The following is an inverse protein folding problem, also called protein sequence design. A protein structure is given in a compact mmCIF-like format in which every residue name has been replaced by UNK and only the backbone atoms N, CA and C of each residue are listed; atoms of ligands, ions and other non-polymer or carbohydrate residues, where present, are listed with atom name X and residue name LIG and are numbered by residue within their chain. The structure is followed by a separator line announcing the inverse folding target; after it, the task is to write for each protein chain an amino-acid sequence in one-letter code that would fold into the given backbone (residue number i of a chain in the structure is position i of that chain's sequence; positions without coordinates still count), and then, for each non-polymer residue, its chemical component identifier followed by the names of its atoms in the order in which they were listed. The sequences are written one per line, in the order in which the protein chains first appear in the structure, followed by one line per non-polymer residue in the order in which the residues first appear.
data_IF_496684844767
#
_entry.id   IF_496684844767
#
_cell.length_a   1.000
_cell.length_b   1.000
_cell.length_c   1.000
_cell.angle_alpha   90.00
_cell.angle_beta   90.00
_cell.angle_gamma   90.00
#
_symmetry.space_group_name_H-M   'P 1'
#
loop_
_entity.id
_entity.type
_entity.pdbx_description
1 polymer ?
#
# COMPACT_ATOMS: atom_id res chain seq x y z
N UNK A 1 4.71 -33.77 27.22
CA UNK A 1 5.82 -32.58 26.47
C UNK A 1 4.73 -31.67 25.51
N UNK A 2 5.06 -30.31 25.35
CA UNK A 2 4.50 -29.72 24.32
C UNK A 2 5.06 -29.39 23.34
N UNK A 3 4.26 -30.48 22.26
CA UNK A 3 5.36 -30.23 20.78
C UNK A 3 5.47 -29.02 19.96
N UNK A 4 6.51 -28.90 20.01
CA UNK A 4 7.09 -27.27 19.44
C UNK A 4 6.56 -27.49 18.31
N UNK A 5 6.02 -26.02 17.83
CA UNK A 5 5.64 -25.54 16.61
C UNK A 5 6.42 -25.59 15.71
N UNK A 6 5.65 -25.84 14.58
CA UNK A 6 6.67 -25.80 12.97
C UNK A 6 6.00 -24.64 12.27
N UNK A 7 7.06 -23.73 12.27
CA UNK A 7 6.60 -22.27 11.93
C UNK A 7 7.05 -22.37 10.07
N UNK A 8 6.52 -21.71 9.19
CA UNK A 8 7.03 -21.54 7.90
C UNK A 8 8.25 -20.49 7.84
N UNK A 9 9.28 -20.70 7.23
CA UNK A 9 10.27 -20.23 7.18
C UNK A 9 9.92 -19.20 5.83
N UNK A 10 10.38 -17.80 6.51
CA UNK A 10 10.46 -16.61 5.22
C UNK A 10 10.48 -16.81 3.64
N UNK A 11 11.70 -17.85 3.33
CA UNK A 11 11.54 -18.27 1.81
C UNK A 11 10.13 -18.84 1.33
N UNK A 12 9.38 -19.74 2.19
CA UNK A 12 8.36 -20.17 2.39
C UNK A 12 7.37 -19.92 1.56
N UNK A 13 7.19 -18.90 2.68
CA UNK A 13 6.02 -17.45 2.42
C UNK A 13 6.48 -17.05 1.30
N UNK A 14 7.54 -16.24 0.98
CA UNK A 14 8.19 -15.97 -0.01
C UNK A 14 7.21 -16.67 -1.55
N UNK A 15 7.96 -18.30 -1.84
CA UNK A 15 7.74 -18.67 -2.40
C UNK A 15 6.46 -18.97 -2.72
N UNK A 16 5.52 -19.08 -2.10
CA UNK A 16 3.70 -19.27 -1.97
C UNK A 16 3.26 -18.21 -2.73
N UNK A 17 3.88 -16.85 -2.16
CA UNK A 17 3.16 -15.39 -2.79
C UNK A 17 3.69 -15.65 -4.32
N UNK A 18 5.11 -15.95 -4.59
CA UNK A 18 5.33 -16.04 -6.11
C UNK A 18 4.65 -17.11 -6.91
N UNK A 19 4.28 -18.46 -6.65
CA UNK A 19 3.66 -19.19 -6.85
C UNK A 19 2.13 -19.21 -7.08
N UNK A 20 1.89 -18.64 -6.91
CA UNK A 20 0.34 -18.14 -6.99
C UNK A 20 -0.40 -16.99 -8.24
N UNK A 21 0.92 -16.62 -9.00
CA UNK A 21 0.63 -15.79 -10.24
C UNK A 21 0.60 -14.55 -10.22
N UNK A 22 -0.01 -14.30 -8.75
CA UNK A 22 -0.21 -12.95 -8.80
C UNK A 22 0.78 -11.81 -8.98
N UNK A 23 0.76 -11.02 -9.85
CA UNK A 23 1.77 -9.88 -10.65
C UNK A 23 1.80 -9.14 -9.64
N UNK A 24 0.90 -8.16 -9.18
CA UNK A 24 0.70 -7.21 -7.91
C UNK A 24 -0.58 -7.38 -6.72
N UNK A 25 -0.05 -6.40 -5.82
CA UNK A 25 -1.19 -6.23 -4.74
C UNK A 25 -2.03 -4.35 -5.48
N UNK A 26 -3.11 -4.19 -5.50
CA UNK A 26 -3.39 -3.07 -5.35
C UNK A 26 -4.33 -2.64 -3.89
N UNK A 27 -3.37 -1.36 -3.68
CA UNK A 27 -3.50 -0.92 -2.21
C UNK A 27 -4.34 0.13 -2.41
N UNK A 28 -5.31 0.66 -1.93
CA UNK A 28 -6.12 2.11 -1.92
C UNK A 28 -4.86 3.44 -1.43
N UNK A 29 -5.31 4.39 -2.16
CA UNK A 29 -4.79 5.45 -1.79
C UNK A 29 -5.02 5.96 -0.49
N UNK A 30 -5.94 5.49 -0.37
CA UNK A 30 -6.32 6.21 0.76
C UNK A 30 -5.85 5.73 2.23
N UNK A 31 -4.79 4.95 1.92
CA UNK A 31 -4.30 4.32 2.72
C UNK A 31 -2.63 5.51 3.15
N UNK A 32 -2.54 5.94 2.24
CA UNK A 32 -1.70 7.51 2.88
C UNK A 32 -2.77 8.57 3.08
N UNK A 33 -3.79 8.99 2.27
CA UNK A 33 -4.36 10.44 2.82
C UNK A 33 -5.31 10.31 4.16
N UNK A 34 -5.96 9.06 4.51
CA UNK A 34 -6.59 9.08 5.45
C UNK A 34 -5.51 8.41 6.36
N UNK A 35 -4.89 7.90 6.84
CA UNK A 35 -3.64 7.58 7.40
C UNK A 35 -2.87 7.65 7.65
N UNK A 36 -1.39 7.58 6.54
CA UNK A 36 -0.33 7.94 6.96
C UNK A 36 0.22 9.70 6.71
N UNK A 37 -0.40 10.34 6.04
CA UNK A 37 -0.29 11.21 5.57
C UNK A 37 -1.09 12.24 7.14
N UNK A 38 -1.94 11.95 7.78
CA UNK A 38 -2.12 12.20 9.33
C UNK A 38 -1.48 11.94 10.26
N UNK A 39 -0.52 10.89 10.35
CA UNK A 39 0.05 10.61 11.41
C UNK A 39 -0.58 9.80 12.55
N UNK A 40 -1.48 10.10 12.81
CA UNK A 40 -2.36 9.98 14.11
C UNK A 40 -4.04 10.00 13.40
N UNK A 41 -4.46 8.56 13.89
CA UNK A 41 -5.61 8.35 13.63
C UNK A 41 -6.66 8.15 14.65
N UNK A 42 -8.39 8.21 14.51
CA UNK A 42 -9.26 8.37 15.16
C UNK A 42 -9.75 6.74 15.25
N UNK A 43 -10.12 5.97 16.88
CA UNK A 43 -10.70 5.07 16.65
C UNK A 43 -11.30 4.89 17.89
N UNK A 44 -12.39 3.81 17.58
CA UNK A 44 -13.25 4.13 18.99
C UNK A 44 -13.10 2.62 19.67
N UNK A 45 -13.15 2.83 20.65
CA UNK A 45 -13.31 1.54 21.72
C UNK A 45 -14.38 0.28 21.34
N UNK A 46 -13.72 -0.67 21.36
CA UNK A 46 -14.87 -1.85 20.33
C UNK A 46 -15.90 -2.34 22.22
N UNK A 47 -16.75 -2.49 22.22
CA UNK A 47 -17.50 -3.05 23.31
C UNK A 47 -17.53 -4.76 22.72
N UNK A 48 -17.27 -5.26 23.93
CA UNK A 48 -16.62 -6.57 24.01
C UNK A 48 -17.75 -7.50 24.96
N UNK A 49 -18.17 -9.00 25.42
CA UNK A 49 -18.28 -9.11 26.40
C UNK A 49 -17.99 -10.88 26.62
N UNK A 50 -17.65 -10.59 27.82
CA UNK A 50 -17.16 -11.78 28.30
C UNK A 50 -18.08 -13.12 28.81
N UNK A 51 -17.71 -14.48 27.78
CA UNK A 51 -17.92 -15.03 27.36
C UNK A 51 -18.37 -15.94 29.03
N UNK A 52 -17.60 -15.83 29.96
CA UNK A 52 -17.44 -16.70 30.89
C UNK A 52 -18.47 -15.98 31.95
N UNK A 53 -17.65 -14.43 32.46
CA UNK A 53 -19.20 -13.65 33.37
C UNK A 53 -19.92 -13.06 32.63
N UNK A 54 -20.77 -13.14 31.83
CA UNK A 54 -21.25 -12.31 30.93
C UNK A 54 -21.26 -10.73 30.81
N UNK A 55 -19.72 -10.23 31.15
CA UNK A 55 -19.55 -8.70 31.69
C UNK A 55 -19.31 -8.11 30.14
N UNK A 56 -19.50 -6.97 30.07
CA UNK A 56 -19.48 -5.98 29.28
C UNK A 56 -18.37 -5.06 29.37
N UNK A 57 -17.40 -4.79 27.94
CA UNK A 57 -16.53 -3.82 28.53
C UNK A 57 -16.02 -3.38 27.18
N UNK A 58 -15.48 -2.05 27.46
CA UNK A 58 -14.93 -1.10 26.29
C UNK A 58 -13.17 -2.16 26.06
N UNK A 59 -12.82 -2.30 25.03
CA UNK A 59 -11.55 -2.74 24.60
C UNK A 59 -10.63 -1.20 24.19
N UNK A 60 -9.67 -1.59 24.93
CA UNK A 60 -8.96 -0.77 24.13
C UNK A 60 -7.91 -1.28 22.64
N UNK A 61 -7.36 -0.82 21.51
CA UNK A 61 -6.12 -1.04 20.95
C UNK A 61 -4.64 -1.58 21.93
N UNK A 62 -4.25 -1.30 23.04
CA UNK A 62 -3.38 -1.92 23.55
C UNK A 62 -3.73 -3.07 24.64
N UNK A 63 -5.13 -2.90 25.08
CA UNK A 63 -5.81 -4.39 25.94
C UNK A 63 -6.00 -3.86 26.70
N UNK A 64 -5.96 -2.44 27.66
CA UNK A 64 -6.37 -1.82 28.37
C UNK A 64 -7.69 -2.19 28.45
N UNK A 65 -8.81 -3.00 29.41
CA UNK A 65 -10.33 -2.95 29.56
C UNK A 65 -10.84 -2.07 30.13
N UNK A 66 -12.08 -1.37 30.27
CA UNK A 66 -12.83 -1.03 30.79
C UNK A 66 -14.13 -1.21 31.06
N UNK A 67 -14.59 -1.60 32.25
CA UNK A 67 -16.18 -2.04 32.63
C UNK A 67 -16.87 -1.18 31.96
N UNK A 68 -17.89 -1.34 31.11
CA UNK A 68 -19.12 -0.81 30.67
C UNK A 68 -20.15 -0.33 31.52
N UNK A 69 -20.59 0.82 31.36
CA UNK A 69 -22.05 1.25 32.05
C UNK A 69 -22.25 2.48 30.99
N UNK A 70 -23.87 2.59 31.35
CA UNK A 70 -24.31 3.94 30.45
C UNK A 70 -24.06 4.66 30.92
N UNK A 71 -23.19 5.36 31.60
CA UNK A 71 -23.00 6.33 31.79
C UNK A 71 -21.10 6.41 31.38
N UNK A 72 -20.80 5.58 30.58
CA UNK A 72 -19.26 5.72 30.28
C UNK A 72 -18.92 5.41 28.72
N UNK A 73 -19.50 6.15 28.04
CA UNK A 73 -19.37 5.48 26.42
C UNK A 73 -17.73 6.52 26.35
N UNK A 74 -16.80 5.75 25.78
CA UNK A 74 -15.52 6.05 25.66
C UNK A 74 -15.18 7.11 24.62
N UNK A 75 -14.82 8.08 24.75
CA UNK A 75 -14.34 9.09 23.72
C UNK A 75 -13.80 8.29 22.65
N UNK A 76 -13.71 8.98 21.13
CA UNK A 76 -12.84 8.72 20.67
C UNK A 76 -11.33 9.01 20.84
N UNK A 77 -10.56 7.81 20.37
CA UNK A 77 -8.89 7.76 20.78
C UNK A 77 -8.14 7.78 19.59
N UNK A 78 -6.91 8.48 20.35
CA UNK A 78 -5.87 8.42 18.99
C UNK A 78 -5.04 7.23 18.96
N UNK A 79 -4.57 6.78 17.72
CA UNK A 79 -3.19 5.83 17.61
C UNK A 79 -2.20 6.47 16.62
N UNK A 80 -1.38 6.03 16.38
CA UNK A 80 -0.41 6.25 15.21
C UNK A 80 -0.39 5.74 14.64
N UNK A 81 -0.45 6.01 13.04
CA UNK A 81 -0.37 4.99 11.86
C UNK A 81 1.05 5.38 11.37
N UNK A 82 2.16 4.34 11.02
CA UNK A 82 3.29 4.46 11.02
C UNK A 82 4.13 3.61 9.55
N UNK A 83 4.82 3.97 9.23
CA UNK A 83 5.52 3.33 7.91
C UNK A 83 5.46 1.47 8.48
N UNK A 84 5.72 1.32 9.49
CA UNK A 84 5.62 -0.47 9.92
C UNK A 84 3.86 -0.93 9.47
N UNK A 85 2.89 0.05 9.94
CA UNK A 85 1.74 -0.57 9.89
C UNK A 85 1.28 -0.64 8.06
N UNK A 86 1.74 0.45 7.54
CA UNK A 86 2.00 0.63 6.18
C UNK A 86 2.10 -0.71 5.48
N UNK A 87 3.50 -1.17 5.76
CA UNK A 87 4.17 -2.16 5.47
C UNK A 87 3.72 -3.64 6.07
N UNK A 88 2.94 -3.53 6.83
CA UNK A 88 2.40 -4.96 7.18
C UNK A 88 0.77 -4.57 6.28
N UNK A 89 0.29 -3.77 6.16
CA UNK A 89 -1.19 -4.09 5.38
C UNK A 89 -0.39 -4.70 3.81
N UNK A 90 0.05 -4.09 3.42
CA UNK A 90 1.11 -4.39 1.88
C UNK A 90 1.56 -6.11 2.24
N UNK A 91 2.16 -6.82 3.09
CA UNK A 91 2.50 -7.84 3.30
C UNK A 91 1.10 -8.79 3.41
N UNK A 92 -0.07 -8.43 3.80
CA UNK A 92 -1.36 -8.87 4.26
C UNK A 92 -2.49 -9.08 3.15
N UNK A 93 -1.72 -7.83 2.17
CA UNK A 93 -2.96 -7.89 0.78
C UNK A 93 -2.22 -8.99 -0.01
N UNK A 94 -0.71 -9.26 -0.09
CA UNK A 94 -0.52 -10.97 -0.44
C UNK A 94 -0.98 -12.18 0.42
N UNK A 95 -0.15 -12.00 1.38
CA UNK A 95 -1.17 -13.34 1.97
C UNK A 95 -2.64 -13.27 2.44
N UNK A 96 -3.29 -12.64 2.03
CA UNK A 96 -4.77 -12.64 2.08
C UNK A 96 -5.49 -13.67 1.05
N UNK A 97 -4.80 -13.37 -0.18
CA UNK A 97 -5.19 -13.73 -1.42
C UNK A 97 -4.34 -15.17 -1.52
N UNK A 98 -4.13 -15.71 -1.03
CA UNK A 98 -3.54 -17.18 -0.85
C UNK A 98 -4.11 -18.01 0.54
N UNK A 99 -5.00 -17.40 0.96
CA UNK A 99 -6.23 -18.13 1.86
C UNK A 99 -5.26 -18.44 3.00
N UNK A 100 -3.70 -17.30 3.05
CA UNK A 100 -2.97 -17.79 4.08
C UNK A 100 -3.65 -17.87 5.63
N UNK A 101 -3.18 -19.33 5.85
CA UNK A 101 -3.47 -19.31 7.44
C UNK A 101 -2.40 -19.71 8.40
N UNK A 102 -1.78 -18.74 9.21
CA UNK A 102 -0.60 -18.73 10.14
C UNK A 102 -0.42 -18.30 11.68
N UNK A 103 0.86 -18.12 11.64
CA UNK A 103 1.15 -17.70 13.21
C UNK A 103 1.53 -15.98 13.03
N UNK A 104 1.32 -15.18 13.65
CA UNK A 104 2.29 -13.64 14.02
C UNK A 104 3.58 -14.01 14.22
N UNK A 105 4.40 -14.82 14.95
CA UNK A 105 5.47 -15.30 14.37
C UNK A 105 6.18 -15.20 13.04
N UNK A 106 5.33 -16.37 12.31
CA UNK A 106 5.90 -16.27 10.98
C UNK A 106 5.74 -14.82 10.37
N UNK A 107 4.87 -14.22 10.23
CA UNK A 107 4.58 -12.49 9.81
C UNK A 107 5.69 -12.15 10.22
N UNK A 108 5.85 -11.83 11.71
CA UNK A 108 7.52 -11.31 12.47
C UNK A 108 8.76 -11.58 11.37
N UNK A 109 8.84 -12.92 11.55
CA UNK A 109 9.83 -13.51 10.68
C UNK A 109 10.26 -13.45 9.61
N UNK A 110 9.19 -13.17 8.56
CA UNK A 110 8.90 -12.82 7.10
C UNK A 110 9.75 -11.26 6.82
N UNK A 111 9.08 -10.17 7.93
CA UNK A 111 9.34 -8.83 8.12
C UNK A 111 10.71 -8.94 8.45
N UNK A 112 11.18 -9.45 9.49
CA UNK A 112 12.89 -9.27 10.29
C UNK A 112 13.94 -10.39 9.57
N UNK A 113 13.67 -11.19 9.02
CA UNK A 113 14.74 -12.25 8.21
C UNK A 113 15.49 -12.06 7.58
N UNK A 114 14.88 -11.06 6.33
CA UNK A 114 15.47 -10.07 5.19
C UNK A 114 16.11 -8.92 6.06
N UNK A 115 15.16 -8.17 6.52
CA UNK A 115 15.65 -6.86 6.78
C UNK A 115 16.64 -6.93 8.43
N UNK A 116 17.86 -6.82 8.05
CA UNK A 116 19.01 -6.71 9.22
C UNK A 116 18.64 -6.55 10.27
N UNK A 117 17.74 -4.93 9.70
CA UNK A 117 17.76 -3.61 10.39
C UNK A 117 16.87 -3.58 11.79
N UNK A 118 15.92 -4.65 11.50
CA UNK A 118 14.95 -4.40 12.72
C UNK A 118 14.53 -5.89 12.94
N UNK A 119 14.71 -5.65 14.67
CA UNK A 119 14.34 -7.26 15.21
C UNK A 119 12.87 -6.80 15.78
N UNK A 120 11.66 -7.31 14.62
CA UNK A 120 9.84 -7.56 15.37
C UNK A 120 10.01 -9.04 16.03
N UNK A 121 10.04 -8.18 17.60
CA UNK A 121 9.23 -9.64 17.91
C UNK A 121 7.90 -9.88 18.15
N UNK A 122 7.40 -11.06 17.99
CA UNK A 122 6.15 -11.14 17.85
C UNK A 122 5.24 -10.46 18.88
N UNK A 123 5.66 -10.30 20.10
CA UNK A 123 4.77 -9.46 21.07
C UNK A 123 4.99 -8.09 20.59
N UNK A 124 5.36 -7.41 19.80
CA UNK A 124 4.99 -6.29 18.79
C UNK A 124 4.80 -6.35 17.68
N UNK A 125 4.75 -7.51 16.89
CA UNK A 125 4.39 -7.87 16.21
C UNK A 125 2.39 -8.18 16.52
N UNK A 126 1.64 -8.70 17.36
CA UNK A 126 1.04 -8.78 18.10
C UNK A 126 0.18 -7.30 18.15
N UNK A 127 0.84 -6.37 18.75
CA UNK A 127 0.14 -5.11 19.53
C UNK A 127 -0.24 -4.29 18.23
N UNK A 128 1.22 -4.65 16.77
CA UNK A 128 0.34 -3.43 15.74
C UNK A 128 -0.80 -4.27 14.92
N UNK A 129 -0.81 -5.45 14.46
CA UNK A 129 -1.76 -6.46 13.79
C UNK A 129 -3.00 -5.76 14.77
N UNK A 130 -3.01 -6.06 16.04
CA UNK A 130 -4.34 -5.29 17.22
C UNK A 130 -4.90 -4.16 16.47
N UNK A 131 -3.83 -3.56 16.79
CA UNK A 131 -3.63 -2.09 16.36
C UNK A 131 -4.37 -1.67 15.29
N UNK A 132 -4.14 -2.68 14.20
CA UNK A 132 -4.54 -2.46 12.75
C UNK A 132 -6.37 -2.59 12.65
N UNK A 133 -6.85 -3.95 13.67
CA UNK A 133 -8.22 -4.17 13.61
C UNK A 133 -9.09 -3.16 14.35
N UNK A 134 -8.45 -1.89 14.98
CA UNK A 134 -9.18 -0.91 15.42
C UNK A 134 -9.53 0.17 14.50
N UNK A 135 -8.25 0.49 13.68
CA UNK A 135 -8.63 1.59 13.01
C UNK A 135 -9.63 1.24 11.59
N UNK A 136 -10.19 2.08 11.68
CA UNK A 136 -11.69 1.80 10.76
C UNK A 136 -11.53 3.05 9.64
N UNK A 137 -11.75 2.77 8.59
CA UNK A 137 -11.66 4.06 6.77
C UNK A 137 -13.30 3.88 6.18
N UNK A 138 -13.46 4.66 5.65
CA UNK A 138 -14.83 4.45 4.66
C UNK A 138 -14.41 3.88 3.58
N UNK A 139 -14.91 2.98 3.23
CA UNK A 139 -15.04 2.45 1.69
C UNK A 139 -15.81 2.68 0.93
N UNK A 140 -16.30 1.97 -0.22
CA UNK A 140 -17.35 1.98 -1.20
C UNK A 140 -17.89 0.92 -0.98
N UNK A 141 -17.14 0.00 -0.60
CA UNK A 141 -17.82 -1.64 -1.11
C UNK A 141 -16.68 -2.24 0.56
N UNK A 142 -17.82 -3.44 0.48
CA UNK A 142 -17.44 -4.72 1.45
C UNK A 142 -17.11 -6.08 0.83
N UNK A 143 -15.76 -6.73 0.97
CA UNK A 143 -16.06 -8.24 0.38
C UNK A 143 -16.42 -9.29 1.22
N UNK A 144 -17.33 -9.96 1.21
CA UNK A 144 -17.63 -11.05 2.22
C UNK A 144 -16.76 -12.08 2.02
N UNK A 145 -16.27 -12.66 2.83
CA UNK A 145 -15.20 -14.09 2.47
C UNK A 145 -15.94 -15.19 2.21
N UNK A 146 -17.09 -15.15 2.79
CA UNK A 146 -17.80 -16.21 3.16
C UNK A 146 -18.59 -16.81 1.65
N UNK A 147 -18.97 -15.90 1.77
CA UNK A 147 -20.12 -15.74 -0.11
C UNK A 147 -19.02 -15.46 -0.88
N UNK A 148 -18.13 -15.02 -0.62
CA UNK A 148 -17.13 -14.68 -1.91
C UNK A 148 -17.69 -13.57 -3.10
N UNK A 149 -18.64 -12.66 -2.19
CA UNK A 149 -19.13 -11.51 -2.85
C UNK A 149 -18.55 -10.11 -2.39
N UNK A 150 -18.64 -9.01 -3.57
CA UNK A 150 -18.89 -7.73 -3.21
C UNK A 150 -19.51 -7.30 -2.95
N UNK A 151 -20.18 -6.68 -1.96
CA UNK A 151 -21.00 -5.32 -1.83
C UNK A 151 -20.68 -4.30 -2.05
N UNK A 152 -21.08 -3.43 -2.87
CA UNK A 152 -20.65 -1.94 -3.22
C UNK A 152 -21.99 -0.95 -2.04
N UNK A 153 -20.80 0.12 -1.73
CA UNK A 153 -22.04 1.36 -0.59
C UNK A 153 -21.29 2.24 -1.21
N UNK A 154 -22.21 3.08 -2.29
CA UNK A 154 -22.39 4.46 -2.17
C UNK A 154 -22.07 5.60 -1.70
N UNK A 155 -22.36 5.16 -0.50
CA UNK A 155 -22.52 6.16 0.60
C UNK A 155 -21.60 5.93 1.61
N UNK A 156 -20.54 5.14 1.02
CA UNK A 156 -19.29 4.69 1.84
C UNK A 156 -19.62 4.20 2.93
N UNK A 157 -18.38 3.33 3.59
CA UNK A 157 -18.75 2.22 4.77
C UNK A 157 -18.11 1.91 5.54
N UNK A 158 -17.80 2.10 6.74
CA UNK A 158 -16.80 2.27 8.09
C UNK A 158 -16.35 0.84 8.04
N UNK A 159 -15.19 0.68 7.23
CA UNK A 159 -14.78 -1.04 7.39
C UNK A 159 -12.92 -1.18 8.36
N UNK A 160 -13.03 -2.04 9.01
CA UNK A 160 -11.73 -1.94 9.39
C UNK A 160 -10.38 -2.50 8.65
N UNK A 161 -9.46 -1.89 9.32
CA UNK A 161 -8.39 -2.18 8.37
C UNK A 161 -8.14 -3.31 8.17
N UNK A 162 -8.15 -4.10 8.92
CA UNK A 162 -7.47 -5.76 9.08
C UNK A 162 -8.81 -6.70 10.00
N UNK A 163 -9.43 -7.65 9.34
CA UNK A 163 -10.44 -8.97 10.29
C UNK A 163 -9.32 -9.61 10.90
N UNK A 164 -9.64 -10.38 12.20
CA UNK A 164 -8.53 -11.74 12.24
C UNK A 164 -9.82 -12.60 12.51
N UNK A 165 -9.82 -13.63 12.24
CA UNK A 165 -10.38 -14.99 12.10
C UNK A 165 -9.32 -16.10 12.60
N UNK A 166 -10.04 -17.03 13.71
CA UNK A 166 -9.49 -17.82 14.29
C UNK A 166 -9.87 -19.34 13.82
N UNK A 167 -8.72 -19.96 13.08
CA UNK A 167 -9.40 -21.21 12.26
C UNK A 167 -8.92 -22.45 12.85
N UNK A 168 -9.90 -23.48 13.18
CA UNK A 168 -8.92 -24.62 13.58
C UNK A 168 -8.43 -25.61 12.09
N UNK A 169 -7.00 -25.78 12.18
CA UNK A 169 -6.33 -26.42 11.40
C UNK A 169 -5.14 -27.63 11.80
N UNK A 170 -5.14 -28.65 11.30
CA UNK A 170 -3.98 -29.69 11.31
C UNK A 170 -2.45 -29.14 11.04
N UNK A 171 -1.53 -29.18 11.76
CA UNK A 171 -0.03 -29.24 11.57
C UNK A 171 -0.06 -30.61 11.23
N UNK A 172 1.21 -30.59 10.15
CA UNK A 172 1.53 -31.44 9.71
C UNK A 172 0.56 -33.15 9.71
N UNK A 173 -0.83 -32.70 9.52
CA UNK A 173 -1.93 -33.68 9.51
C UNK A 173 -2.08 -34.24 10.49
N UNK A 174 -1.39 -34.26 11.87
CA UNK A 174 -1.71 -34.95 12.82
C UNK A 174 -2.15 -34.39 14.25
N UNK A 175 -1.39 -32.59 14.13
CA UNK A 175 -1.36 -32.50 15.92
C UNK A 175 -2.66 -31.35 14.96
N UNK A 176 -3.74 -31.04 15.92
CA UNK A 176 -4.67 -30.41 15.95
C UNK A 176 -4.33 -28.90 16.74
N UNK A 177 -4.00 -27.65 15.73
CA UNK A 177 -4.34 -26.65 15.89
C UNK A 177 -5.27 -25.17 16.23
N UNK A 178 -4.57 -23.76 16.18
CA UNK A 178 -5.35 -22.99 16.24
C UNK A 178 -4.43 -21.81 15.27
N UNK A 179 -4.77 -21.59 14.32
CA UNK A 179 -4.26 -20.91 13.17
C UNK A 179 -5.33 -19.33 12.85
N UNK A 180 -4.31 -18.40 12.32
CA UNK A 180 -4.96 -16.99 12.38
C UNK A 180 -4.78 -16.88 10.53
N UNK A 181 -5.75 -16.24 9.77
CA UNK A 181 -6.44 -15.80 8.71
C UNK A 181 -6.22 -14.33 8.90
N UNK A 182 -5.94 -13.31 8.58
CA UNK A 182 -6.08 -12.22 8.23
C UNK A 182 -6.52 -11.70 7.43
N UNK A 183 -7.87 -10.56 6.80
CA UNK A 183 -8.25 -10.24 6.07
C UNK A 183 -7.95 -8.96 5.88
N UNK A 184 -7.83 -8.10 4.98
CA UNK A 184 -8.07 -7.00 4.56
C UNK A 184 -9.14 -6.48 3.99
N UNK A 185 -10.04 -5.96 4.87
CA UNK A 185 -11.58 -5.25 4.65
C UNK A 185 -11.43 -3.62 3.48
N UNK A 186 -10.20 -3.18 4.08
CA UNK A 186 -9.79 -2.12 3.42
C UNK A 186 -8.97 -2.02 1.75
N UNK A 187 -9.85 -3.18 1.07
CA UNK A 187 -9.47 -2.87 -0.33
C UNK A 187 -9.45 -1.36 -0.54
N UNK A 188 -9.03 -1.83 -2.44
CA UNK A 188 -9.74 -0.58 -3.38
C UNK A 188 -11.14 0.08 -3.42
N UNK A 189 -11.41 1.00 -3.51
CA UNK A 189 -12.53 1.39 -3.73
C UNK A 189 -13.08 0.99 -5.24
N UNK A 190 -14.37 0.25 -5.64
CA UNK A 190 -14.75 0.38 -7.17
C UNK A 190 -15.90 0.63 -7.47
N UNK A 191 -16.08 0.80 -8.74
CA UNK A 191 -17.19 1.76 -9.81
C UNK A 191 -17.69 0.62 -10.50
N UNK A 192 -19.22 0.75 -10.57
CA UNK A 192 -19.50 -0.45 -11.41
C UNK A 192 -19.76 0.74 -12.83
N UNK A 193 -19.27 -0.96 -13.19
CA UNK A 193 -19.94 -0.13 -14.69
C UNK A 193 -20.50 -1.17 -16.01
N UNK A 194 -21.31 -0.62 -16.58
CA UNK A 194 -22.43 -1.43 -17.50
C UNK A 194 -21.33 -1.58 -18.51
N UNK A 195 -20.72 -3.08 -19.06
CA UNK A 195 -19.82 -2.95 -20.21
C UNK A 195 -21.21 -2.45 -21.74
N UNK A 196 -20.47 -3.08 -22.84
CA UNK A 196 -21.21 -2.53 -24.16
C UNK A 196 -22.06 -4.02 -24.47
N UNK A 197 -22.31 -4.90 -23.96
CA UNK A 197 -23.40 -6.10 -23.46
C UNK A 197 -24.12 -5.71 -22.78
N UNK A 198 -24.48 -5.02 -21.82
CA UNK A 198 -24.82 -4.54 -21.16
C UNK A 198 -24.80 -5.08 -19.86
N UNK A 199 -23.59 -5.74 -19.45
CA UNK A 199 -23.40 -6.70 -18.27
C UNK A 199 -22.48 -5.63 -17.18
N UNK A 200 -23.27 -5.62 -16.04
CA UNK A 200 -22.42 -5.48 -14.66
C UNK A 200 -21.03 -5.60 -14.09
N UNK A 201 -19.84 -4.86 -14.32
CA UNK A 201 -18.47 -5.56 -13.88
C UNK A 201 -18.42 -4.79 -12.88
N UNK A 202 -18.04 -4.47 -11.75
CA UNK A 202 -17.03 -3.56 -11.06
C UNK A 202 -15.53 -3.58 -11.07
N UNK A 203 -15.21 -2.79 -11.07
CA UNK A 203 -14.02 -2.17 -11.71
C UNK A 203 -13.45 -1.42 -10.41
N UNK A 204 -12.19 -1.69 -10.48
CA UNK A 204 -11.56 -1.44 -9.35
C UNK A 204 -10.83 0.22 -9.44
N UNK A 205 -11.02 1.19 -8.59
CA UNK A 205 -10.55 2.79 -8.87
C UNK A 205 -9.69 2.95 -7.29
N UNK A 206 -8.90 4.37 -7.67
CA UNK A 206 -8.29 4.74 -6.43
C UNK A 206 -7.37 3.81 -5.91
N UNK A 207 -6.58 3.26 -6.46
CA UNK A 207 -5.76 2.27 -5.89
C UNK A 207 -4.17 2.82 -6.52
N UNK A 208 -3.33 1.97 -6.27
CA UNK A 208 -1.57 1.76 -6.83
C UNK A 208 -1.42 0.45 -6.44
N UNK A 209 -0.39 -0.24 -7.56
CA UNK A 209 -0.16 -1.17 -7.62
C UNK A 209 0.71 -1.20 -7.01
N UNK A 210 1.83 -2.31 -5.96
CA UNK A 210 2.44 -2.99 -5.32
C UNK A 210 3.00 -4.84 -6.29
N UNK A 211 3.98 -4.35 -6.21
CA UNK A 211 4.52 -5.91 -6.46
C UNK A 211 5.45 -6.53 -5.23
N UNK A 212 5.66 -8.36 -5.61
CA UNK A 212 6.26 -8.24 -4.44
C UNK A 212 7.91 -8.44 -4.34
N UNK A 213 8.26 -7.93 -5.47
CA UNK A 213 9.75 -7.08 -6.09
C UNK A 213 9.49 -5.85 -5.01
N UNK A 214 8.47 -5.09 -5.07
CA UNK A 214 8.49 -3.68 -4.46
C UNK A 214 8.59 -3.92 -2.49
N UNK A 215 8.03 -5.10 -2.05
CA UNK A 215 8.36 -5.50 -0.90
C UNK A 215 9.60 -5.95 -0.69
N UNK A 216 10.54 -6.57 -1.64
CA UNK A 216 11.56 -6.71 -1.39
C UNK A 216 13.03 -5.87 -1.60
N UNK A 217 12.11 -4.52 -1.58
CA UNK A 217 13.41 -3.39 -1.33
C UNK A 217 13.23 -3.71 0.41
N UNK A 218 12.22 -3.47 0.41
CA UNK A 218 12.29 -3.69 2.04
C UNK A 218 12.43 -4.71 2.58
N UNK A 219 12.34 -5.58 2.51
CA UNK A 219 12.42 -6.64 3.40
C UNK A 219 14.19 -6.85 3.24
N UNK A 220 14.38 -7.23 1.75
CA UNK A 220 16.37 -7.47 1.87
C UNK A 220 17.55 -6.37 2.64
N UNK A 221 16.26 -5.35 2.75
CA UNK A 221 17.25 -4.47 3.84
C UNK A 221 18.21 -3.15 2.84
N UNK A 222 17.21 -3.26 1.44
CA UNK A 222 17.95 -2.46 0.15
C UNK A 222 17.66 -0.82 0.94
N UNK A 223 16.09 -0.87 1.13
CA UNK A 223 15.62 0.31 1.96
C UNK A 223 15.08 0.31 3.23
N UNK A 224 15.54 1.23 4.11
CA UNK A 224 14.90 1.19 4.96
C UNK A 224 13.46 1.80 5.25
N UNK A 225 12.57 2.17 6.51
CA UNK A 225 11.39 2.08 6.60
C UNK A 225 10.83 3.76 6.10
N UNK A 226 11.71 4.09 6.04
CA UNK A 226 11.19 5.85 5.49
C UNK A 226 11.25 5.79 4.02
N UNK A 227 12.29 5.55 3.64
CA UNK A 227 12.94 5.26 2.25
C UNK A 227 11.64 4.40 1.52
N UNK A 228 11.18 3.42 1.85
CA UNK A 228 10.57 2.59 1.62
C UNK A 228 9.22 3.36 1.30
N UNK A 229 8.39 3.53 2.16
CA UNK A 229 7.73 4.65 2.64
C UNK A 229 7.30 5.52 1.24
N UNK A 230 8.53 6.17 1.18
CA UNK A 230 8.91 7.52 0.21
C UNK A 230 9.04 6.97 -1.15
N UNK A 231 9.09 5.94 -1.67
CA UNK A 231 9.41 5.16 -2.64
C UNK A 231 7.48 5.05 -3.11
N UNK A 232 7.08 4.13 -2.36
CA UNK A 232 5.74 4.05 -2.52
C UNK A 232 4.81 5.40 -2.25
N UNK A 233 4.63 6.43 -2.20
CA UNK A 233 4.33 7.53 -2.56
C UNK A 233 4.37 7.81 -3.80
N UNK A 234 5.49 7.40 -3.88
CA UNK A 234 5.82 7.53 -5.41
C UNK A 234 5.24 6.97 -6.44
N UNK A 235 5.17 5.79 -6.56
CA UNK A 235 4.35 4.95 -7.12
C UNK A 235 3.14 5.45 -7.21
N UNK A 236 2.44 5.78 -5.77
CA UNK A 236 1.28 5.90 -5.89
C UNK A 236 0.80 7.38 -6.35
N UNK A 237 1.82 8.44 -6.39
CA UNK A 237 1.71 9.66 -7.24
C UNK A 237 2.17 9.75 -8.54
N UNK A 238 2.26 8.44 -9.46
CA UNK A 238 2.60 8.48 -10.79
C UNK A 238 1.62 8.02 -11.55
N UNK A 239 1.10 8.65 -12.25
CA UNK A 239 0.30 8.75 -13.32
C UNK A 239 1.00 9.52 -14.74
N UNK A 240 1.23 8.48 -15.53
CA UNK A 240 1.62 8.91 -16.99
C UNK A 240 0.55 9.86 -17.92
N UNK A 241 -0.57 10.12 -17.51
CA UNK A 241 -1.45 11.16 -18.20
C UNK A 241 -1.26 12.62 -17.33
N UNK A 242 -0.94 12.09 -16.30
CA UNK A 242 -0.87 13.63 -15.19
C UNK A 242 -0.12 13.74 -14.51
N UNK A 243 0.91 14.58 -14.64
CA UNK A 243 2.33 14.88 -14.10
C UNK A 243 1.69 15.28 -12.50
N UNK A 244 2.14 14.63 -11.65
CA UNK A 244 2.24 15.58 -9.89
C UNK A 244 3.49 15.96 -9.79
N UNK A 245 4.02 17.32 -9.62
CA UNK A 245 4.89 17.56 -9.25
C UNK A 245 4.79 18.22 -7.74
N UNK A 246 5.85 17.78 -7.03
CA UNK A 246 5.85 17.75 -5.65
C UNK A 246 7.35 18.99 -5.39
N UNK A 247 7.12 19.22 -4.91
CA UNK A 247 7.94 20.59 -3.49
C UNK A 247 8.91 19.40 -2.48
N UNK A 248 9.77 19.77 -2.42
CA UNK A 248 10.35 18.65 -1.21
C UNK A 248 9.58 19.12 0.27
N UNK A 249 9.20 20.64 0.24
CA UNK A 249 8.56 20.13 1.52
C UNK A 249 7.23 20.06 1.43
N UNK A 250 6.05 19.81 0.35
CA UNK A 250 4.96 19.47 0.14
C UNK A 250 5.61 17.66 0.06
N UNK A 251 6.10 17.33 -0.26
CA UNK A 251 6.69 15.86 -0.46
C UNK A 251 6.69 15.70 1.76
N UNK A 252 7.16 16.43 2.39
CA UNK A 252 7.79 15.91 3.47
C UNK A 252 6.64 16.15 4.51
N UNK A 253 5.41 16.94 4.52
CA UNK A 253 4.00 17.27 4.83
C UNK A 253 3.64 16.15 4.49
N UNK A 254 3.43 15.40 3.17
CA UNK A 254 2.76 14.53 2.69
C UNK A 254 3.11 12.98 3.46
N UNK A 255 4.58 13.00 3.64
CA UNK A 255 5.27 12.00 4.56
C UNK A 255 5.06 11.85 5.69
N UNK A 256 4.52 13.02 6.71
CA UNK A 256 4.69 13.13 7.69
C UNK A 256 5.98 13.24 8.38
N UNK A 257 6.73 13.78 7.33
CA UNK A 257 8.19 14.13 7.96
C UNK A 257 8.36 15.47 8.53
N UNK A 258 9.20 15.76 10.03
CA UNK A 258 9.30 17.41 10.27
C UNK A 258 10.16 18.07 9.57
N UNK A 259 11.54 16.96 9.35
CA UNK A 259 12.26 17.71 9.08
C UNK A 259 12.90 17.57 7.29
N UNK A 260 12.64 19.00 6.56
CA UNK A 260 12.50 18.86 5.12
C UNK A 260 13.52 18.08 4.81
N UNK A 261 15.37 18.38 5.37
CA UNK A 261 16.30 17.99 5.05
C UNK A 261 16.41 16.22 5.20
N UNK A 262 15.78 15.74 5.85
CA UNK A 262 15.46 14.18 5.97
C UNK A 262 15.01 13.78 4.81
N UNK A 263 13.62 14.78 4.04
CA UNK A 263 12.95 14.44 3.20
C UNK A 263 14.01 14.30 1.97
N UNK A 264 14.56 15.80 1.79
CA UNK A 264 15.87 15.49 0.49
C UNK A 264 16.83 14.43 0.63
N UNK A 265 17.39 14.21 1.98
CA UNK A 265 18.60 13.14 1.93
C UNK A 265 18.00 11.40 1.50
N UNK A 266 16.92 11.41 2.02
CA UNK A 266 15.47 10.15 1.60
C UNK A 266 15.81 10.46 -0.28
N UNK A 267 15.14 11.17 -0.25
CA UNK A 267 14.55 11.41 -2.00
C UNK A 267 16.30 11.42 -2.93
N UNK A 268 17.21 12.53 -2.34
CA UNK A 268 18.66 12.17 -2.87
C UNK A 268 19.22 10.57 -3.18
N UNK A 269 18.71 9.79 -1.96
CA UNK A 269 19.00 8.19 -1.53
C UNK A 269 18.31 7.36 -2.75
N UNK A 270 17.22 7.47 -2.75
CA UNK A 270 16.59 6.82 -3.57
C UNK A 270 16.34 7.23 -5.32
N UNK A 271 17.06 8.00 -5.99
CA UNK A 271 17.95 8.59 -6.75
C UNK A 271 18.67 8.21 -7.32
N UNK A 272 19.33 7.57 -6.40
CA UNK A 272 21.11 7.02 -6.79
C UNK A 272 21.01 5.46 -6.54
N UNK A 273 19.56 5.31 -6.09
CA UNK A 273 19.87 3.34 -5.88
C UNK A 273 19.06 2.86 -6.95
N UNK A 274 20.07 1.60 -7.10
CA UNK A 274 19.88 1.09 -8.32
C UNK A 274 19.65 -0.29 -8.00
N UNK A 275 18.59 -1.20 -8.69
CA UNK A 275 18.16 -2.43 -8.28
C UNK A 275 18.83 -3.46 -8.88
N UNK A 276 18.87 -4.41 -8.26
CA UNK A 276 19.84 -5.91 -9.20
C UNK A 276 18.48 -6.81 -8.92
N UNK A 277 17.52 -7.17 -9.71
CA UNK A 277 16.44 -8.14 -9.72
C UNK A 277 16.49 -9.82 -10.58
N UNK A 278 15.84 -10.56 -10.42
CA UNK A 278 15.71 -11.75 -11.35
C UNK A 278 15.54 -11.44 -12.77
N UNK A 279 15.01 -9.99 -12.93
CA UNK A 279 15.23 -9.30 -14.38
C UNK A 279 15.92 -8.40 -14.77
N UNK A 280 16.95 -8.44 -14.08
CA UNK A 280 18.58 -8.17 -14.49
C UNK A 280 19.26 -9.07 -15.41
N UNK A 281 19.93 -9.14 -16.40
CA UNK A 281 20.87 -9.71 -16.85
C UNK A 281 22.01 -9.05 -15.70
N UNK A 282 23.04 -10.15 -16.05
CA UNK A 282 24.03 -10.08 -14.69
C UNK A 282 25.02 -8.71 -14.65
N UNK A 283 24.96 -8.22 -15.72
CA UNK A 283 25.41 -6.76 -15.80
C UNK A 283 24.12 -5.41 -15.95
N UNK A 284 23.22 -5.66 -15.52
CA UNK A 284 21.96 -4.68 -15.71
C UNK A 284 21.65 -4.68 -14.18
N UNK A 285 21.59 -3.27 -13.95
CA UNK A 285 20.54 -2.42 -13.20
C UNK A 285 19.63 -1.77 -13.77
N UNK A 286 18.68 -1.58 -12.63
CA UNK A 286 17.37 -0.75 -12.80
C UNK A 286 17.33 0.52 -11.84
N UNK A 287 17.62 2.09 -12.05
CA UNK A 287 16.96 3.29 -11.26
C UNK A 287 16.03 2.94 -10.83
N UNK A 288 15.70 2.86 -9.28
CA UNK A 288 14.77 2.99 -8.47
C UNK A 288 13.49 4.29 -8.83
N UNK A 289 14.21 5.05 -9.02
CA UNK A 289 13.38 6.55 -9.39
C UNK A 289 14.46 6.92 -10.45
N UNK A 290 13.43 7.67 -11.33
CA UNK A 290 14.21 8.83 -11.71
C UNK A 290 13.33 10.00 -11.42
N UNK A 291 13.78 11.50 -12.35
CA UNK A 291 13.20 12.77 -11.70
C UNK A 291 13.54 13.63 -12.92
N UNK A 292 12.25 13.49 -13.29
CA UNK A 292 12.22 14.87 -14.13
C UNK A 292 11.74 16.58 -13.06
N UNK A 293 12.24 17.26 -14.22
CA UNK A 293 12.70 18.75 -13.85
C UNK A 293 11.89 19.87 -14.88
N UNK A 294 11.07 20.57 -14.29
CA UNK A 294 10.33 21.58 -15.15
C UNK A 294 11.25 22.56 -15.72
N UNK A 295 10.71 23.24 -17.03
CA UNK A 295 11.77 24.63 -17.42
C UNK A 295 12.25 25.46 -16.25
N UNK A 296 11.56 26.09 -15.65
CA UNK A 296 11.79 27.05 -14.20
C UNK A 296 12.53 26.41 -13.43
N UNK A 297 12.46 24.72 -13.21
CA UNK A 297 13.54 24.83 -12.02
C UNK A 297 14.63 25.41 -11.48
N UNK A 298 15.88 25.55 -12.77
CA UNK A 298 16.88 26.35 -12.45
C UNK A 298 16.42 27.74 -12.28
N UNK A 299 15.30 28.47 -12.37
CA UNK A 299 15.25 29.80 -12.34
C UNK A 299 14.80 29.82 -10.75
N UNK A 300 13.93 29.08 -10.17
CA UNK A 300 13.28 29.03 -8.98
C UNK A 300 14.87 28.73 -8.04
N UNK A 301 15.30 28.24 -8.26
CA UNK A 301 16.97 27.71 -7.63
C UNK A 301 17.35 29.32 -7.45
N UNK A 302 17.55 30.33 -8.62
CA UNK A 302 18.23 31.34 -8.61
C UNK A 302 17.51 32.43 -7.47
N UNK A 303 16.37 32.53 -7.95
CA UNK A 303 15.39 33.15 -7.25
C UNK A 303 14.95 33.03 -5.71
N UNK A 304 15.69 31.36 -4.84
CA UNK A 304 15.44 31.34 -3.64
C UNK A 304 14.03 30.68 -3.84
N UNK A 305 13.45 29.89 -4.09
CA UNK A 305 11.95 29.68 -4.29
C UNK A 305 12.23 28.09 -4.34
N UNK A 306 11.16 27.15 -3.93
CA UNK A 306 11.49 25.93 -3.89
C UNK A 306 10.69 25.40 -5.13
N UNK A 307 11.69 24.94 -6.29
CA UNK A 307 11.44 24.37 -7.11
C UNK A 307 10.77 22.86 -6.47
N UNK A 308 10.09 22.46 -7.74
CA UNK A 308 9.37 21.36 -7.79
C UNK A 308 9.91 20.00 -8.73
N UNK A 309 9.39 18.77 -8.24
CA UNK A 309 9.93 17.77 -9.22
C UNK A 309 9.05 16.77 -9.31
N UNK A 310 9.21 16.19 -10.55
CA UNK A 310 8.63 14.91 -11.10
C UNK A 310 9.11 13.78 -10.86
N UNK A 311 8.67 12.68 -9.99
CA UNK A 311 9.59 11.33 -9.65
C UNK A 311 8.83 10.14 -10.19
N UNK A 312 9.46 9.96 -11.42
CA UNK A 312 9.27 8.38 -11.62
C UNK A 312 9.29 7.09 -11.46
N UNK A 313 8.80 6.18 -10.35
CA UNK A 313 9.42 5.17 -10.08
C UNK A 313 9.49 3.89 -10.90
N UNK A 314 10.74 3.97 -12.07
CA UNK A 314 11.18 3.27 -12.59
C UNK A 314 11.17 2.27 -12.75
N UNK A 315 11.46 1.44 -11.53
CA UNK A 315 11.95 -0.14 -11.10
C UNK A 315 10.40 -0.74 -10.79
N UNK A 316 9.10 -0.28 -10.00
CA UNK A 316 7.75 -0.67 -10.28
C UNK A 316 6.90 -0.82 -11.44
N UNK A 317 7.36 0.56 -12.63
CA UNK A 317 6.41 0.59 -13.82
C UNK A 317 7.74 -1.18 -14.76
N UNK A 318 8.75 -0.96 -15.05
CA UNK A 318 9.50 -2.27 -15.56
C UNK A 318 8.74 -3.33 -15.09
N UNK A 319 8.89 -3.62 -13.73
CA UNK A 319 8.47 -4.99 -12.95
C UNK A 319 6.82 -5.75 -13.43
N UNK A 320 5.94 -4.13 -12.68
CA UNK A 320 4.87 -4.59 -13.58
C UNK A 320 4.47 -4.52 -14.97
N UNK A 321 5.33 -4.31 -16.07
CA UNK A 321 5.20 -4.75 -17.59
C UNK A 321 5.46 -5.67 -18.05
N UNK A 322 6.41 -6.21 -17.18
CA UNK A 322 7.58 -7.58 -17.40
C UNK A 322 6.10 -8.80 -17.18
N UNK A 323 5.86 -8.32 -15.77
CA UNK A 323 4.77 -9.69 -14.61
C UNK A 323 3.80 -9.51 -15.89
N UNK A 324 3.31 -8.28 -16.54
CA UNK A 324 1.97 -8.62 -17.35
C UNK A 324 2.24 -9.11 -18.91
N UNK A 325 3.58 -9.32 -19.00
CA UNK A 325 3.73 -9.89 -20.48
C UNK A 325 3.89 -11.21 -20.07
N UNK A 326 2.85 -11.93 -21.05
CA UNK A 326 2.24 -13.74 -20.90
C UNK A 326 3.66 -14.39 -21.73
N UNK A 327 4.51 -13.53 -22.75
CA UNK A 327 5.64 -14.44 -23.66
C UNK A 327 7.19 -14.09 -23.02
N UNK A 328 7.49 -13.28 -21.78
CA UNK A 328 8.35 -13.42 -21.29
C UNK A 328 8.94 -14.74 -20.51
N UNK A 329 7.53 -15.37 -19.78
CA UNK A 329 7.75 -16.75 -18.75
C UNK A 329 8.68 -17.60 -19.57
N UNK A 330 8.98 -17.09 -21.22
CA UNK A 330 9.89 -18.80 -21.65
C UNK A 330 10.78 -18.54 -22.61
N UNK A 331 11.84 -17.15 -22.38
CA UNK A 331 13.40 -16.68 -23.12
C UNK A 331 14.13 -17.25 -22.30
N UNK A 332 14.32 -18.22 -21.28
CA UNK A 332 15.63 -19.03 -21.06
C UNK A 332 15.82 -20.12 -21.89
N UNK A 333 16.07 -19.79 -23.09
CA UNK A 333 16.53 -20.79 -23.84
C UNK A 333 16.78 -20.06 -25.35
N UNK A 334 18.09 -19.65 -25.84
CA UNK A 334 18.45 -19.46 -27.47
C UNK A 334 17.95 -19.09 -27.86
N UNK A 335 17.92 -17.54 -28.59
CA UNK A 335 18.54 -17.45 -30.00
C UNK A 335 19.32 -16.06 -30.43
N UNK A 336 19.74 -15.99 -31.36
CA UNK A 336 20.86 -14.76 -31.65
C UNK A 336 19.60 -14.14 -32.71
N UNK A 337 20.15 -12.72 -32.71
CA UNK A 337 20.05 -11.82 -33.84
C UNK A 337 18.68 -11.94 -34.01
N UNK A 338 17.61 -10.62 -33.91
CA UNK A 338 17.44 -9.35 -35.16
C UNK A 338 16.69 -8.15 -34.99
N UNK A 339 17.46 -7.21 -35.70
CA UNK A 339 17.15 -5.75 -35.64
C UNK A 339 15.97 -5.24 -34.81
N UNK A 340 16.33 -3.83 -34.50
CA UNK A 340 15.45 -2.92 -34.53
C UNK A 340 14.70 -1.98 -35.28
N UNK A 341 13.70 -2.15 -35.06
CA UNK A 341 12.18 -1.17 -34.98
C UNK A 341 10.97 -1.08 -34.51
N UNK A 342 11.40 0.31 -33.98
CA UNK A 342 9.94 0.90 -34.11
C UNK A 342 8.60 1.06 -32.56
N UNK A 343 9.01 1.88 -31.69
CA UNK A 343 7.77 2.01 -30.60
C UNK A 343 6.85 2.24 -31.53
N UNK A 344 5.42 1.95 -30.34
CA UNK A 344 4.19 2.12 -30.29
C UNK A 344 3.99 1.22 -28.54
N UNK A 345 3.66 2.37 -27.96
CA UNK A 345 3.06 2.55 -26.83
C UNK A 345 1.70 2.40 -27.22
N UNK A 346 0.86 1.08 -27.02
CA UNK A 346 -0.47 0.68 -26.59
C UNK A 346 -0.80 1.57 -24.99
N UNK A 347 -1.30 3.09 -25.07
CA UNK A 347 -2.08 3.06 -23.65
C UNK A 347 -3.48 2.47 -23.36
N UNK A 348 -3.10 1.84 -22.37
CA UNK A 348 -4.08 1.24 -21.90
C UNK A 348 -5.46 2.23 -20.65
N UNK A 349 -6.03 2.89 -21.49
CA UNK A 349 -7.19 3.33 -20.29
C UNK A 349 -6.80 5.30 -20.20
N UNK A 350 -7.31 5.31 -21.27
CA UNK A 350 -8.11 6.87 -20.95
C UNK A 350 -7.74 7.39 -22.46
N UNK A 351 -9.55 7.34 -23.09
CA UNK A 351 -9.69 8.34 -24.65
C UNK A 351 -9.88 9.27 -24.06
N UNK A 352 -9.49 10.49 -24.39
CA UNK A 352 -9.69 11.81 -24.35
C UNK A 352 -10.77 12.63 -24.97
N UNK A 353 -11.01 11.87 -25.96
CA UNK A 353 -12.56 11.98 -26.74
C UNK A 353 -13.80 11.81 -26.45
N UNK A 354 -14.05 11.48 -24.95
CA UNK A 354 -15.14 11.28 -24.19
C UNK A 354 -15.56 12.16 -23.07
N UNK A 355 -15.16 13.40 -23.23
CA UNK A 355 -15.21 14.72 -22.43
C UNK A 355 -16.43 15.46 -23.86
N UNK A 356 -17.38 15.96 -23.09
CA UNK A 356 -18.65 16.98 -23.89
C UNK A 356 -18.12 18.21 -24.16
N UNK A 357 -17.67 18.78 -25.02
CA UNK A 357 -16.71 20.29 -26.21
C UNK A 357 -18.16 20.88 -25.43
N UNK A 358 -18.07 21.25 -24.50
CA UNK A 358 -18.12 23.09 -23.63
C UNK A 358 -17.43 24.20 -23.84
N UNK A 359 -17.64 25.09 -24.71
CA UNK A 359 -17.64 26.09 -25.00
C UNK A 359 -16.20 26.40 -24.01
N UNK A 360 -14.86 26.81 -24.65
CA UNK A 360 -13.67 27.63 -24.15
C UNK A 360 -14.05 28.67 -25.21
N UNK A 361 -14.51 29.91 -23.76
CA UNK A 361 -14.06 31.28 -24.28
C UNK A 361 -13.07 31.35 -23.46
N UNK A 362 -11.84 31.72 -23.61
CA UNK A 362 -11.00 32.66 -23.30
C UNK A 362 -11.58 33.75 -22.60
N UNK A 363 -10.77 34.11 -21.36
CA UNK A 363 -10.79 35.40 -20.12
C UNK A 363 -9.63 35.63 -19.76
N UNK A 364 -9.10 36.50 -20.51
CA UNK A 364 -7.78 36.78 -19.80
C UNK A 364 -8.01 37.95 -18.39
N UNK A 365 -7.03 37.22 -17.52
CA UNK A 365 -6.46 38.35 -16.54
C UNK A 365 -7.38 39.23 -15.96
N UNK A 366 -7.80 39.24 -14.70
CA UNK A 366 -8.53 40.79 -14.14
C UNK A 366 -7.76 40.39 -12.30
N UNK A 367 -6.30 41.14 -12.48
CA UNK A 367 -5.80 41.03 -10.80
C UNK A 367 -5.98 42.80 -10.84
N UNK A 368 -7.46 42.87 -9.95
CA UNK A 368 -8.08 43.53 -9.74
C UNK A 368 -8.53 43.48 -8.09
N UNK A 369 -8.93 43.01 -7.39
CA UNK A 369 -9.61 42.75 -5.82
C UNK A 369 -8.62 42.08 -4.22
N UNK A 370 -7.84 43.26 -4.07
CA UNK A 370 -7.17 42.78 -2.69
C UNK A 370 -6.74 44.61 -2.44
N UNK A 371 -7.52 45.94 -2.32
CA UNK A 371 -7.52 46.45 -1.47
C UNK A 371 -8.54 46.79 -1.21
N UNK A 372 -8.87 47.43 0.27
CA UNK A 372 -9.78 47.87 0.84
C UNK A 372 -10.73 47.00 1.88
N UNK A 373 -10.05 46.52 2.82
CA UNK A 373 -11.09 46.43 3.90
C UNK A 373 -9.97 46.73 5.33
N UNK A 374 -10.14 47.97 5.76
CA UNK A 374 -9.87 48.13 7.07
C UNK A 374 -9.97 47.14 8.07
#
# INVERSE_FOLDING_TARGET
MAVKRILRKPKEIREMIENSGMKFAMLNNRLFDDFYSKGKVSYNPILKKDKKTQVEYWLYHDGKKVLYSEKNNPDPRTVTFDERDFILIILFKFLSQHNFQGYTQEISDYITDFSKLHNYSDKRMKERIKKLQFIQGTMNNEYDHKDEKRYIYPDGKLLRLINEEKVEGYENGTTKRVFYKWHLNFDCDYKREIDKGGKENDTPINFFKVTIYDLDLYTSGLLNEQEFITYLYFIRSYNSGNEIWHSINKLSEKLNIKDTRITEKIVERLLVTRVKDQFCREDEDFPLVHVDRPNNYKRKIRERQQPSSFYKPVYNIKTCERLSDPNQSQDNQADEDVNEESDKYETWGFNPNDIPIGDTSYQEDDLSLLDDLD
#
